data_IF_563637179719
#
_entry.id   IF_563637179719
#
_cell.length_a   1.000
_cell.length_b   1.000
_cell.length_c   1.000
_cell.angle_alpha   90.00
_cell.angle_beta   90.00
_cell.angle_gamma   90.00
#
_symmetry.space_group_name_H-M   'P 1'
#
loop_
_entity.id
_entity.type
_entity.pdbx_description
1 polymer ?
#
# COMPACT_ATOMS: atom_id res chain seq x y z
N UNK A 1 32.75 3.34 1.22
CA UNK A 1 33.11 2.97 2.06
C UNK A 1 31.87 3.42 3.10
N UNK A 2 30.59 2.92 3.23
CA UNK A 2 30.10 3.28 4.26
C UNK A 2 30.32 2.98 5.69
N UNK A 3 30.41 4.26 6.48
CA UNK A 3 30.90 3.70 8.00
C UNK A 3 30.26 2.90 8.30
N UNK A 4 30.13 1.53 9.22
CA UNK A 4 29.53 0.69 10.13
C UNK A 4 28.72 1.68 11.11
N UNK A 5 27.50 2.01 10.80
CA UNK A 5 26.82 2.14 12.07
C UNK A 5 26.19 1.15 12.65
N UNK A 6 26.23 1.06 14.30
CA UNK A 6 25.57 0.51 15.14
C UNK A 6 24.33 1.10 15.50
N UNK A 7 23.75 1.98 14.94
CA UNK A 7 22.09 2.39 14.93
C UNK A 7 21.46 2.71 13.63
N UNK A 8 20.21 2.54 13.61
CA UNK A 8 19.49 3.08 12.42
C UNK A 8 19.16 4.21 11.98
N UNK A 9 19.32 4.96 11.24
CA UNK A 9 18.86 6.26 11.23
C UNK A 9 16.89 6.39 11.48
N UNK A 10 16.33 7.01 12.45
CA UNK A 10 15.49 7.12 12.70
C UNK A 10 14.97 8.62 12.38
N UNK A 11 13.91 8.47 11.65
CA UNK A 11 12.71 9.88 11.74
C UNK A 11 11.16 10.19 11.77
N UNK A 12 10.26 10.50 12.56
CA UNK A 12 8.96 10.77 12.12
C UNK A 12 8.44 10.51 10.77
N UNK A 13 7.65 9.90 10.64
CA UNK A 13 6.83 9.90 9.42
C UNK A 13 6.40 10.88 9.22
N UNK A 14 5.57 11.85 9.89
CA UNK A 14 5.24 12.64 10.25
C UNK A 14 5.47 13.79 10.97
N UNK A 15 6.00 14.86 10.79
CA UNK A 15 6.55 15.95 12.20
C UNK A 15 5.65 16.66 13.33
N UNK A 16 6.40 16.34 14.47
CA UNK A 16 5.54 16.19 15.34
C UNK A 16 4.61 14.98 15.62
N UNK A 17 4.62 14.19 15.22
CA UNK A 17 4.09 12.69 15.38
C UNK A 17 4.96 11.74 15.60
N UNK A 18 4.53 10.94 17.29
CA UNK A 18 6.01 9.89 17.70
C UNK A 18 5.70 8.89 16.48
N UNK A 19 4.94 8.34 16.36
CA UNK A 19 4.70 7.29 15.54
C UNK A 19 3.94 7.55 13.83
N UNK A 20 4.32 6.47 13.02
CA UNK A 20 5.18 5.34 12.98
C UNK A 20 6.64 6.34 12.97
N UNK A 21 7.88 5.75 13.39
CA UNK A 21 9.02 6.06 12.97
C UNK A 21 9.55 5.13 11.70
N UNK A 22 10.04 5.87 10.81
CA UNK A 22 11.12 5.45 9.60
C UNK A 22 12.34 5.49 10.00
N UNK A 23 12.46 4.41 9.85
CA UNK A 23 14.05 3.47 10.30
C UNK A 23 14.91 2.86 8.69
N UNK A 24 15.82 3.36 8.71
CA UNK A 24 16.77 2.97 7.60
C UNK A 24 18.07 3.22 7.40
N UNK A 25 19.22 2.42 6.47
CA UNK A 25 20.36 2.61 6.85
C UNK A 25 21.08 1.49 7.16
N UNK A 26 20.79 0.61 8.23
CA UNK A 26 20.52 -0.58 8.33
C UNK A 26 20.38 -1.87 8.44
N UNK A 27 20.60 -3.23 7.83
CA UNK A 27 19.56 -4.09 7.15
C UNK A 27 18.62 -4.67 8.66
N UNK A 28 17.31 -4.72 7.38
CA UNK A 28 16.05 -5.04 8.40
C UNK A 28 16.59 -6.34 9.42
N UNK A 29 17.31 -7.10 9.91
CA UNK A 29 17.38 -7.69 11.11
C UNK A 29 18.26 -7.28 12.04
N UNK A 30 19.29 -6.34 11.50
CA UNK A 30 20.16 -5.59 12.63
C UNK A 30 19.08 -4.25 13.01
N UNK A 31 18.17 -3.26 12.17
CA UNK A 31 17.34 -2.66 12.37
C UNK A 31 16.53 -3.02 13.19
N UNK A 32 15.38 -3.88 12.87
CA UNK A 32 14.66 -4.94 13.76
C UNK A 32 14.88 -5.26 15.50
N UNK A 33 16.50 -5.85 15.05
CA UNK A 33 16.91 -6.12 16.42
C UNK A 33 17.00 -4.72 17.73
N UNK A 34 17.72 -3.73 16.86
CA UNK A 34 18.09 -2.28 18.01
C UNK A 34 16.40 -2.11 18.00
N UNK A 35 15.83 -2.07 17.51
CA UNK A 35 14.22 -1.27 17.60
C UNK A 35 13.51 -2.25 19.15
N UNK A 36 13.65 -3.73 18.51
CA UNK A 36 13.23 -4.96 19.91
C UNK A 36 14.18 -4.13 21.13
N UNK A 37 14.91 -4.28 20.94
CA UNK A 37 15.88 -4.04 22.31
C UNK A 37 16.42 -2.27 22.91
N UNK A 38 16.29 -1.53 22.03
CA UNK A 38 16.33 0.03 22.54
C UNK A 38 15.49 0.49 22.43
N UNK A 39 14.36 0.36 21.29
CA UNK A 39 13.27 1.48 21.12
C UNK A 39 12.14 0.86 22.00
N UNK A 40 11.85 -0.09 21.61
CA UNK A 40 10.47 -0.91 22.23
C UNK A 40 10.70 -1.45 23.85
N UNK A 41 12.23 -2.18 23.99
CA UNK A 41 12.58 -2.96 24.94
C UNK A 41 11.64 -3.95 25.24
N UNK A 42 11.68 -5.03 24.19
CA UNK A 42 10.68 -5.93 24.03
C UNK A 42 11.37 -7.51 24.03
N UNK A 43 10.71 -8.54 24.64
CA UNK A 43 11.53 -9.89 24.78
C UNK A 43 11.18 -10.70 24.62
N UNK A 44 9.27 -10.47 23.72
CA UNK A 44 8.79 -11.63 22.89
C UNK A 44 7.99 -11.52 21.79
N UNK A 45 9.16 -12.03 21.05
CA UNK A 45 8.92 -11.23 19.39
C UNK A 45 8.11 -12.68 18.81
N UNK A 46 7.03 -11.96 17.80
CA UNK A 46 6.32 -12.74 17.12
C UNK A 46 6.59 -12.45 15.46
N UNK A 47 7.30 -13.26 14.70
CA UNK A 47 7.33 -13.13 13.24
C UNK A 47 5.90 -13.41 12.78
N UNK A 48 5.73 -12.70 11.52
CA UNK A 48 4.81 -12.35 10.68
C UNK A 48 5.92 -12.68 9.11
N UNK A 49 6.07 -13.63 8.54
CA UNK A 49 7.18 -13.16 7.59
C UNK A 49 5.88 -13.79 5.95
N UNK A 50 5.99 -13.55 4.97
CA UNK A 50 5.80 -13.97 3.86
C UNK A 50 6.26 -15.37 3.55
N UNK A 51 5.33 -15.78 2.93
CA UNK A 51 5.44 -17.33 2.21
C UNK A 51 6.53 -17.19 1.08
N UNK A 52 6.77 -16.19 0.26
CA UNK A 52 7.96 -16.26 -0.89
C UNK A 52 8.94 -15.93 -0.50
N UNK A 53 8.89 -15.04 0.43
CA UNK A 53 10.07 -14.36 1.22
C UNK A 53 10.54 -15.85 2.25
N UNK A 54 9.96 -16.71 2.91
CA UNK A 54 10.87 -17.87 3.50
C UNK A 54 11.00 -19.16 2.98
N UNK A 55 10.93 -19.12 1.61
CA UNK A 55 11.22 -20.34 0.65
C UNK A 55 12.25 -19.64 0.01
N UNK A 56 12.30 -18.17 -0.61
CA UNK A 56 13.44 -18.48 -1.65
C UNK A 56 14.54 -17.04 -0.90
N UNK A 57 14.76 -16.73 0.25
CA UNK A 57 15.56 -16.04 1.12
C UNK A 57 15.74 -16.70 2.23
N UNK A 58 17.00 -16.45 2.59
CA UNK A 58 17.47 -16.59 4.32
C UNK A 58 17.17 -15.87 5.54
N UNK A 59 15.67 -15.48 5.29
CA UNK A 59 15.05 -14.00 6.03
C UNK A 59 14.68 -14.71 7.71
N UNK A 60 14.49 -15.90 7.86
CA UNK A 60 13.92 -16.77 8.72
C UNK A 60 15.36 -16.72 9.65
N UNK A 61 16.63 -17.41 9.24
CA UNK A 61 17.91 -17.50 9.65
C UNK A 61 18.36 -16.14 9.91
N UNK A 62 18.30 -15.02 9.03
CA UNK A 62 19.06 -13.54 9.49
C UNK A 62 17.90 -13.24 10.81
N UNK A 63 16.74 -13.50 11.03
CA UNK A 63 16.04 -13.18 12.08
C UNK A 63 16.39 -13.71 13.52
N UNK A 64 16.50 -15.16 13.04
CA UNK A 64 16.89 -16.30 13.82
C UNK A 64 18.32 -15.61 14.13
N UNK A 65 19.34 -15.15 13.89
CA UNK A 65 20.51 -14.68 14.32
C UNK A 65 20.54 -13.73 14.74
N UNK A 66 20.03 -12.51 14.32
CA UNK A 66 19.87 -11.05 15.39
C UNK A 66 19.00 -11.22 16.28
N UNK A 67 17.98 -12.07 16.38
CA UNK A 67 16.97 -11.71 17.79
C UNK A 67 16.88 -13.10 18.55
N UNK A 68 17.73 -14.16 18.15
CA UNK A 68 17.96 -15.52 19.23
C UNK A 68 16.55 -15.83 19.59
N UNK A 69 16.87 -16.14 21.17
CA UNK A 69 15.73 -16.13 21.59
C UNK A 69 14.56 -15.71 21.69
N UNK A 70 14.46 -14.35 21.75
CA UNK A 70 13.51 -13.48 21.85
C UNK A 70 12.81 -14.03 20.94
N UNK A 71 12.88 -14.55 20.00
CA UNK A 71 11.48 -15.10 18.79
C UNK A 71 10.90 -16.18 19.53
N UNK A 72 9.51 -16.03 19.65
CA UNK A 72 8.76 -16.79 20.55
C UNK A 72 7.69 -17.17 19.48
N UNK A 73 7.76 -17.05 18.50
CA UNK A 73 6.55 -17.95 17.48
C UNK A 73 6.84 -17.25 16.12
N UNK A 74 6.85 -17.85 15.36
CA UNK A 74 6.63 -17.24 13.77
C UNK A 74 5.68 -18.15 12.97
N UNK A 75 4.98 -17.42 12.20
CA UNK A 75 3.46 -17.61 11.27
C UNK A 75 4.33 -17.35 9.91
N UNK A 76 4.96 -18.48 9.30
CA UNK A 76 5.08 -17.80 7.74
C UNK A 76 3.94 -18.28 6.85
N UNK A 77 3.59 -17.20 5.76
CA UNK A 77 2.60 -17.09 4.63
C UNK A 77 1.04 -16.82 5.84
N UNK A 78 0.33 -16.25 4.76
CA UNK A 78 -0.99 -15.75 4.91
C UNK A 78 -1.74 -15.36 3.14
N UNK A 79 -2.50 -15.64 3.26
CA UNK A 79 -3.95 -15.68 1.59
C UNK A 79 -3.30 -14.11 1.74
N UNK A 80 -3.44 -13.99 0.12
CA UNK A 80 -3.58 -12.53 0.02
C UNK A 80 -5.15 -11.74 0.29
N UNK A 81 -4.94 -10.87 0.41
CA UNK A 81 -6.20 -10.10 0.89
C UNK A 81 -6.50 -10.66 2.92
N UNK A 82 -5.89 -11.08 3.34
CA UNK A 82 -5.78 -11.09 4.83
C UNK A 82 -7.19 -11.50 5.38
N UNK A 83 -7.82 -13.00 5.16
CA UNK A 83 -8.87 -13.76 5.61
C UNK A 83 -9.22 -13.72 6.96
N UNK A 84 -10.35 -13.46 7.77
CA UNK A 84 -10.27 -13.24 9.08
C UNK A 84 -9.85 -15.03 9.60
N UNK A 85 -9.83 -15.97 9.13
CA UNK A 85 -9.59 -17.25 9.23
C UNK A 85 -8.56 -17.26 10.05
N UNK A 86 -7.29 -16.94 9.10
CA UNK A 86 -6.11 -16.51 9.22
C UNK A 86 -5.61 -15.63 10.33
N UNK A 87 -6.20 -14.64 10.05
CA UNK A 87 -6.30 -13.97 11.40
C UNK A 87 -6.81 -14.13 13.05
N UNK A 88 -7.59 -15.02 12.82
CA UNK A 88 -7.87 -15.58 14.22
C UNK A 88 -6.86 -16.70 14.34
N UNK A 89 -6.35 -17.37 13.72
CA UNK A 89 -5.44 -18.36 13.88
C UNK A 89 -3.90 -18.27 14.24
N UNK A 90 -3.53 -16.40 13.89
CA UNK A 90 -2.19 -15.96 14.60
C UNK A 90 -2.64 -15.36 15.90
N UNK A 91 -3.47 -14.61 15.84
CA UNK A 91 -4.46 -14.16 17.34
C UNK A 91 -4.37 -15.10 18.29
N UNK A 92 -4.59 -16.74 17.99
CA UNK A 92 -4.64 -17.31 19.12
C UNK A 92 -3.28 -17.78 19.42
N UNK A 93 -2.08 -18.17 18.38
CA UNK A 93 -1.18 -18.58 18.40
C UNK A 93 -0.09 -17.68 18.92
N UNK A 94 -0.61 -16.47 18.78
CA UNK A 94 0.03 -15.19 19.26
C UNK A 94 -0.41 -15.08 21.10
N UNK A 95 -1.61 -15.48 21.15
CA UNK A 95 -2.11 -15.27 22.38
C UNK A 95 -1.12 -16.58 23.34
N UNK A 96 -0.97 -17.29 22.86
CA UNK A 96 -0.53 -19.02 23.41
C UNK A 96 1.05 -18.37 23.97
N UNK A 97 1.71 -17.21 23.05
CA UNK A 97 3.04 -17.07 23.54
C UNK A 97 3.27 -15.37 24.32
N UNK A 98 1.97 -14.89 24.98
CA UNK A 98 2.12 -13.71 25.87
C UNK A 98 3.39 -12.98 24.97
N UNK A 99 2.93 -12.48 23.69
CA UNK A 99 4.17 -11.89 22.77
C UNK A 99 4.10 -9.98 23.42
N UNK A 100 4.77 -9.37 23.36
CA UNK A 100 4.98 -8.21 23.63
C UNK A 100 5.80 -7.25 21.96
N UNK A 101 5.81 -8.31 20.97
CA UNK A 101 6.01 -7.23 20.02
C UNK A 101 6.21 -8.11 18.74
N UNK A 102 4.93 -7.85 17.55
CA UNK A 102 4.39 -8.62 16.26
C UNK A 102 5.66 -7.88 15.37
N UNK A 103 6.81 -8.99 14.37
CA UNK A 103 7.09 -7.98 13.12
C UNK A 103 6.82 -8.73 12.00
N UNK A 104 6.57 -8.00 11.50
CA UNK A 104 5.84 -8.21 10.09
C UNK A 104 6.92 -8.43 8.79
N UNK A 105 7.37 -8.91 7.83
CA UNK A 105 8.21 -8.92 6.83
C UNK A 105 7.63 -9.47 5.48
N UNK A 106 6.96 -8.49 4.71
CA UNK A 106 6.36 -9.02 3.49
C UNK A 106 5.66 -7.67 3.03
N UNK A 107 4.50 -8.21 2.43
CA UNK A 107 3.27 -6.89 1.56
C UNK A 107 2.17 -6.59 2.40
N UNK A 108 1.50 -6.09 1.61
CA UNK A 108 0.37 -5.45 3.14
C UNK A 108 -0.50 -5.55 3.84
N UNK A 109 -0.81 -7.25 2.81
CA UNK A 109 -2.12 -8.04 3.75
C UNK A 109 -0.80 -8.78 4.73
N UNK A 110 0.04 -8.53 5.38
CA UNK A 110 0.98 -9.05 6.82
C UNK A 110 0.65 -8.18 7.15
N UNK A 111 1.30 -6.96 6.96
CA UNK A 111 0.50 -5.62 7.72
C UNK A 111 -0.47 -5.08 8.44
N UNK A 112 -1.14 -5.70 7.76
CA UNK A 112 -2.92 -5.41 7.82
C UNK A 112 -3.27 -6.07 8.89
N UNK A 113 -2.53 -7.90 8.56
CA UNK A 113 -2.97 -8.54 9.67
C UNK A 113 -2.67 -8.34 11.08
N UNK A 114 -1.11 -8.08 10.98
CA UNK A 114 -1.00 -8.02 12.18
C UNK A 114 -1.20 -6.82 12.94
N UNK A 115 -1.87 -5.90 12.25
CA UNK A 115 -2.44 -4.55 12.49
C UNK A 115 -4.19 -4.97 13.81
N UNK A 116 -4.67 -5.61 12.99
CA UNK A 116 -5.83 -6.57 13.22
C UNK A 116 -5.35 -7.40 14.88
N UNK A 117 -4.74 -8.41 14.59
CA UNK A 117 -4.00 -9.33 15.27
C UNK A 117 -3.51 -8.75 16.61
N UNK A 118 -2.76 -7.41 16.52
CA UNK A 118 -2.66 -7.07 18.07
C UNK A 118 -3.57 -5.76 18.69
N UNK A 119 -4.46 -5.75 17.98
CA UNK A 119 -5.98 -4.71 18.35
C UNK A 119 -6.75 -5.55 18.91
N UNK A 120 -7.18 -6.74 18.07
CA UNK A 120 -7.57 -8.05 18.87
C UNK A 120 -7.19 -8.46 20.27
N UNK A 121 -5.78 -8.74 20.29
CA UNK A 121 -5.36 -9.30 21.18
C UNK A 121 -5.53 -8.42 22.93
N UNK A 122 -5.57 -6.95 22.55
CA UNK A 122 -5.78 -6.15 24.02
C UNK A 122 -7.17 -5.87 23.75
N UNK A 123 -8.07 -6.74 23.53
CA UNK A 123 -9.78 -6.51 23.41
C UNK A 123 -10.27 -7.72 23.61
N UNK A 124 -8.88 -9.17 23.65
CA UNK A 124 -9.50 -10.26 24.12
C UNK A 124 -10.18 -10.97 22.90
N UNK A 125 -10.48 -10.67 21.68
CA UNK A 125 -11.13 -11.65 20.68
C UNK A 125 -10.66 -12.84 21.01
N UNK A 126 -11.56 -13.98 20.73
CA UNK A 126 -10.89 -15.46 20.95
C UNK A 126 -12.18 -16.12 19.57
N UNK A 127 -13.00 -15.42 19.05
CA UNK A 127 -14.39 -15.67 18.22
C UNK A 127 -14.46 -14.68 16.93
N UNK A 128 -14.70 -15.60 15.78
CA UNK A 128 -15.20 -14.59 14.49
C UNK A 128 -15.94 -13.18 15.08
N UNK A 129 -16.72 -13.79 16.29
CA UNK A 129 -18.04 -12.95 16.54
C UNK A 129 -17.23 -11.43 16.99
N UNK A 130 -16.46 -12.27 17.78
CA UNK A 130 -15.39 -11.07 18.84
C UNK A 130 -14.64 -10.15 17.80
N UNK A 131 -14.19 -10.87 16.63
CA UNK A 131 -13.69 -9.92 15.86
C UNK A 131 -14.47 -9.02 14.87
N UNK A 132 -16.23 -9.26 14.63
CA UNK A 132 -17.43 -8.87 14.25
C UNK A 132 -17.49 -7.32 14.73
N UNK A 133 -17.04 -7.18 15.90
CA UNK A 133 -17.45 -6.39 17.28
C UNK A 133 -16.40 -5.60 16.39
N UNK A 134 -15.07 -5.13 16.63
CA UNK A 134 -14.29 -4.54 15.94
C UNK A 134 -14.38 -4.13 14.42
N UNK A 135 -14.88 -4.97 13.69
CA UNK A 135 -15.32 -4.56 11.80
C UNK A 135 -16.53 -3.41 12.07
N UNK A 136 -17.10 -3.93 13.10
CA UNK A 136 -18.42 -2.78 13.10
C UNK A 136 -18.53 -1.93 14.16
N UNK A 137 -18.23 -0.13 13.35
CA UNK A 137 -18.01 1.14 14.15
C UNK A 137 -19.31 1.48 14.86
N UNK A 138 -20.27 0.22 14.74
CA UNK A 138 -21.98 0.79 15.35
C UNK A 138 -21.77 -0.39 16.43
N UNK A 139 -21.14 -1.37 16.57
CA UNK A 139 -21.41 -2.11 17.39
C UNK A 139 -21.48 -1.60 18.75
N UNK A 140 -22.23 -2.42 19.63
CA UNK A 140 -21.96 -2.26 21.73
C UNK A 140 -20.67 -2.41 22.21
N UNK A 141 -20.41 -1.33 22.67
CA UNK A 141 -19.21 -0.79 23.55
C UNK A 141 -18.19 -0.63 22.28
N UNK A 142 -17.83 -0.51 20.90
CA UNK A 142 -16.70 0.05 20.18
C UNK A 142 -16.08 1.03 20.31
N UNK A 143 -16.63 2.35 21.16
CA UNK A 143 -16.16 3.20 22.09
C UNK A 143 -15.60 2.78 22.90
N UNK A 144 -15.37 2.35 23.50
CA UNK A 144 -14.89 1.56 24.41
C UNK A 144 -13.22 0.60 24.30
N UNK A 145 -13.40 -0.30 23.09
CA UNK A 145 -12.52 -0.73 22.60
C UNK A 145 -10.99 -0.10 23.12
N UNK A 146 -10.49 -1.27 23.53
CA UNK A 146 -8.94 -0.87 24.25
C UNK A 146 -8.01 -0.37 22.73
N UNK A 147 -6.82 0.32 23.16
CA UNK A 147 -5.56 0.57 21.60
C UNK A 147 -4.63 -0.18 22.22
N UNK A 148 -4.18 -1.27 20.48
CA UNK A 148 -3.06 -2.06 20.94
C UNK A 148 -1.92 -1.36 21.28
N UNK A 149 -1.47 -2.72 22.60
CA UNK A 149 -0.37 -2.52 23.90
C UNK A 149 0.77 -2.96 23.14
N UNK A 150 0.67 -4.12 22.45
CA UNK A 150 1.97 -4.97 21.47
C UNK A 150 2.59 -4.19 20.71
N UNK A 151 3.47 -3.55 20.49
CA UNK A 151 4.80 -2.95 19.27
C UNK A 151 4.43 -3.72 18.02
N UNK A 152 4.82 -3.40 16.96
CA UNK A 152 4.58 -3.73 15.64
C UNK A 152 5.69 -2.68 15.16
N UNK A 153 6.41 -3.93 14.44
CA UNK A 153 7.44 -2.97 13.48
C UNK A 153 7.18 -3.60 12.09
N UNK A 154 7.04 -2.92 10.97
CA UNK A 154 6.89 -3.41 9.72
C UNK A 154 8.30 -3.45 8.59
N UNK A 155 8.70 -4.17 8.26
CA UNK A 155 9.61 -4.78 7.20
C UNK A 155 8.91 -4.67 5.44
N UNK A 156 8.40 -3.64 5.16
CA UNK A 156 7.45 -3.93 3.74
C UNK A 156 8.48 -4.42 2.82
N UNK A 157 8.08 -5.51 1.80
CA UNK A 157 8.85 -5.84 0.90
C UNK A 157 8.19 -5.02 -0.57
N UNK A 158 6.88 -4.17 -0.08
CA UNK A 158 5.85 -3.91 -1.25
C UNK A 158 5.87 -2.41 -1.37
N UNK A 159 5.25 -1.55 -2.28
CA UNK A 159 5.11 0.09 -2.39
C UNK A 159 3.74 0.43 -2.00
N UNK A 160 2.94 -1.06 -1.22
CA UNK A 160 1.52 -0.57 -1.18
C UNK A 160 0.97 0.31 0.00
N UNK A 161 2.21 0.51 1.15
CA UNK A 161 2.03 1.98 1.88
C UNK A 161 1.29 1.65 3.34
N UNK A 162 0.52 0.64 3.13
CA UNK A 162 -0.29 0.28 4.64
C UNK A 162 0.11 0.56 5.87
N UNK A 163 1.89 0.21 5.92
CA UNK A 163 2.81 0.51 7.29
C UNK A 163 2.65 2.02 7.65
N UNK A 164 2.29 3.39 7.04
CA UNK A 164 2.04 3.95 7.56
C UNK A 164 0.42 4.65 8.15
N UNK A 165 -0.13 3.89 8.19
CA UNK A 165 -1.53 4.15 8.49
C UNK A 165 -1.93 2.95 9.55
N UNK A 166 -2.91 3.59 10.14
CA UNK A 166 -3.03 2.69 11.11
C UNK A 166 -4.73 1.65 10.75
N UNK A 167 -5.32 1.95 9.69
CA UNK A 167 -6.23 1.53 8.82
C UNK A 167 -5.90 -0.07 8.30
N UNK A 168 -6.63 -0.92 8.65
CA UNK A 168 -6.21 -2.21 8.14
C UNK A 168 -7.57 -2.81 7.53
N UNK A 169 -7.29 -3.42 6.34
CA UNK A 169 -8.62 -3.96 5.40
C UNK A 169 -8.34 -5.76 5.74
N UNK A 170 -9.36 -6.35 6.14
CA UNK A 170 -9.04 -8.08 6.09
C UNK A 170 -10.78 -8.61 5.71
N UNK A 171 -10.45 -9.53 5.00
CA UNK A 171 -11.72 -10.11 4.25
C UNK A 171 -12.82 -11.14 5.34
N UNK A 172 -13.74 -11.20 5.38
CA UNK A 172 -14.68 -11.64 6.03
C UNK A 172 -14.31 -13.24 5.27
N UNK A 173 -14.22 -14.28 5.67
CA UNK A 173 -14.64 -15.87 4.88
C UNK A 173 -14.96 -16.07 4.46
N UNK A 174 -16.63 -15.89 4.77
CA UNK A 174 -17.76 -16.29 4.93
C UNK A 174 -19.26 -15.07 3.98
N UNK A 175 -18.91 -13.96 3.87
CA UNK A 175 -19.40 -12.72 3.17
C UNK A 175 -18.57 -12.49 2.12
N UNK A 176 -17.39 -12.94 1.82
CA UNK A 176 -16.33 -12.44 0.86
C UNK A 176 -15.88 -10.91 1.17
N UNK A 177 -16.62 -10.40 2.17
CA UNK A 177 -16.55 -8.96 2.27
C UNK A 177 -15.15 -8.48 3.03
N UNK A 178 -14.69 -7.49 2.10
CA UNK A 178 -13.51 -6.72 2.55
C UNK A 178 -13.94 -5.52 3.37
N UNK A 179 -13.29 -5.81 4.77
CA UNK A 179 -13.75 -4.68 5.72
C UNK A 179 -13.00 -4.09 6.64
N UNK A 180 -13.11 -2.66 6.85
CA UNK A 180 -11.95 -1.85 7.60
C UNK A 180 -11.72 -1.97 9.09
N UNK A 181 -10.75 -2.61 9.41
CA UNK A 181 -10.53 -2.18 10.93
C UNK A 181 -9.82 -0.58 11.32
N UNK A 182 -10.28 0.12 12.18
CA UNK A 182 -9.66 1.25 12.21
C UNK A 182 -9.32 0.90 13.78
N UNK A 183 -8.29 0.52 14.41
CA UNK A 183 -7.34 0.59 16.09
C UNK A 183 -7.17 2.61 16.23
N UNK A 184 -7.48 2.82 16.97
CA UNK A 184 -7.66 4.15 18.02
C UNK A 184 -6.16 4.44 17.67
N UNK A 185 -4.80 3.98 17.69
CA UNK A 185 -3.84 4.29 17.64
C UNK A 185 -2.92 4.18 16.34
N UNK A 186 -1.76 5.06 16.03
CA UNK A 186 -1.30 4.68 14.96
C UNK A 186 -0.40 3.47 15.02
N UNK A 187 -0.10 1.94 14.25
CA UNK A 187 0.68 1.32 14.03
C UNK A 187 0.38 0.74 12.77
N UNK A 188 1.92 0.28 12.30
CA UNK A 188 2.90 0.01 12.75
C UNK A 188 3.74 1.22 13.80
N UNK A 189 4.49 1.18 14.48
CA UNK A 189 5.05 1.52 15.58
C UNK A 189 6.49 2.10 15.09
N UNK A 190 7.46 1.18 14.05
CA UNK A 190 8.15 0.89 13.57
C UNK A 190 7.92 0.87 12.08
N UNK A 191 8.36 1.62 10.95
CA UNK A 191 8.61 0.93 9.34
C UNK A 191 9.60 1.06 8.88
N UNK A 192 10.81 -0.10 9.21
CA UNK A 192 12.45 -0.55 8.30
C UNK A 192 12.33 -0.66 7.03
N UNK A 193 12.84 0.48 6.63
CA UNK A 193 13.31 0.34 4.90
C UNK A 193 14.13 0.14 4.95
N UNK A 194 14.13 -1.63 4.45
CA UNK A 194 15.54 -1.63 3.64
C UNK A 194 15.31 -2.41 2.28
N UNK A 195 16.33 -1.75 1.30
CA UNK A 195 16.23 -2.29 -0.34
C UNK A 195 16.38 -3.52 -0.56
N UNK A 196 17.10 -4.22 -0.12
CA UNK A 196 17.79 -5.35 0.17
C UNK A 196 16.42 -6.36 -0.03
N UNK A 197 15.98 -6.71 1.17
CA UNK A 197 14.38 -7.43 0.93
C UNK A 197 13.54 -6.86 0.56
N UNK A 198 13.15 -5.70 -0.04
CA UNK A 198 12.24 -5.02 -0.68
C UNK A 198 12.88 -5.57 -1.98
N UNK A 199 13.80 -5.55 -3.08
CA UNK A 199 14.30 -6.21 -3.99
C UNK A 199 13.71 -7.62 -4.19
N UNK A 200 13.52 -8.10 -2.81
CA UNK A 200 13.15 -10.33 -3.34
C UNK A 200 11.75 -10.20 -3.37
N UNK A 201 10.63 -9.06 -3.70
CA UNK A 201 9.32 -9.11 -4.02
C UNK A 201 9.75 -9.38 -5.50
N UNK A 202 8.70 -10.42 -6.09
CA UNK A 202 8.47 -10.57 -7.69
C UNK A 202 7.93 -8.95 -8.02
N UNK A 203 8.92 -8.92 -9.25
CA UNK A 203 9.21 -7.77 -10.08
C UNK A 203 7.89 -7.49 -10.36
N UNK A 204 6.75 -7.97 -11.11
CA UNK A 204 5.39 -7.82 -11.48
C UNK A 204 4.52 -7.28 -10.40
N UNK A 205 4.85 -7.32 -8.79
CA UNK A 205 4.47 -6.83 -8.13
C UNK A 205 5.00 -5.83 -7.05
N UNK A 206 5.93 -5.62 -6.98
CA UNK A 206 6.81 -4.52 -6.89
C UNK A 206 6.65 -3.28 -7.82
N UNK A 207 6.20 -3.32 -9.10
CA UNK A 207 6.33 -2.64 -9.80
C UNK A 207 4.64 -2.30 -9.98
N UNK A 208 4.21 -3.03 -10.05
CA UNK A 208 2.45 -2.84 -9.68
C UNK A 208 2.03 -1.49 -8.81
N UNK A 209 2.52 -2.19 -7.18
CA UNK A 209 2.64 -1.33 -6.26
C UNK A 209 2.52 -0.33 -6.53
N UNK A 210 3.91 -0.01 -7.15
CA UNK A 210 4.73 1.34 -7.65
C UNK A 210 3.58 2.08 -8.33
N UNK A 211 3.28 1.60 -9.34
CA UNK A 211 2.25 2.22 -9.67
C UNK A 211 0.77 2.85 -9.00
N UNK A 212 0.37 1.77 -8.16
CA UNK A 212 -0.59 2.21 -7.18
C UNK A 212 -0.44 3.56 -6.20
N UNK A 213 1.12 3.65 -5.69
CA UNK A 213 1.68 4.95 -4.96
C UNK A 213 1.81 6.37 -6.24
N UNK A 214 1.97 5.95 -7.44
CA UNK A 214 2.15 6.77 -8.50
C UNK A 214 0.18 7.41 -8.44
N UNK A 215 -0.52 6.48 -8.61
CA UNK A 215 -2.37 6.71 -8.92
C UNK A 215 -2.26 7.47 -7.62
N UNK A 216 -2.34 7.51 -6.27
CA UNK A 216 -2.72 7.86 -4.94
C UNK A 216 -1.83 9.67 -5.41
N UNK A 217 -0.63 9.56 -5.73
CA UNK A 217 0.16 10.66 -6.17
C UNK A 217 -1.00 11.15 -7.33
N UNK A 218 -1.04 10.95 -8.28
CA UNK A 218 -1.89 11.98 -9.42
C UNK A 218 -3.06 11.93 -9.32
N UNK A 219 -3.97 10.99 -8.47
CA UNK A 219 -5.55 11.39 -8.12
C UNK A 219 -5.38 13.10 -7.31
N UNK A 220 -4.28 12.95 -6.66
CA UNK A 220 -4.03 14.09 -5.26
C UNK A 220 -4.06 15.04 -6.14
N UNK A 221 -3.34 15.03 -6.79
CA UNK A 221 -2.40 16.54 -7.90
C UNK A 221 -3.56 16.51 -8.83
N UNK A 222 -4.07 16.11 -9.34
CA UNK A 222 -5.48 16.29 -9.94
C UNK A 222 -6.91 16.14 -9.34
N UNK A 223 -7.03 16.26 -8.24
CA UNK A 223 -8.35 16.54 -7.35
C UNK A 223 -8.61 18.29 -7.36
N UNK A 224 -9.95 18.26 -7.47
CA UNK A 224 -10.50 19.26 -7.35
C UNK A 224 -10.88 20.11 -5.68
N UNK A 225 -10.45 18.63 -4.81
CA UNK A 225 -10.78 19.22 -3.50
C UNK A 225 -9.46 18.98 -2.40
N UNK A 226 -8.21 19.07 -3.58
CA UNK A 226 -6.68 19.20 -3.11
C UNK A 226 -6.65 20.09 -2.31
N UNK A 227 -5.61 19.75 -1.19
CA UNK A 227 -4.85 20.75 -0.88
C UNK A 227 -3.13 20.85 -0.98
N UNK A 228 -2.74 22.78 -0.13
CA UNK A 228 -1.35 22.46 -0.68
C UNK A 228 -0.57 20.97 -0.07
N UNK A 229 -0.59 20.65 1.32
CA UNK A 229 0.36 19.28 1.91
C UNK A 229 -0.05 18.05 0.54
N UNK A 230 -1.24 17.85 0.66
CA UNK A 230 -1.37 16.88 -0.56
C UNK A 230 -0.60 16.63 -1.83
N UNK A 231 -0.49 18.23 -2.42
CA UNK A 231 -0.21 18.40 -3.83
C UNK A 231 1.20 18.01 -3.37
N UNK A 232 1.95 19.23 -2.35
CA UNK A 232 3.85 18.76 -2.48
C UNK A 232 3.92 17.52 -2.13
N UNK A 233 3.02 16.20 -1.53
CA UNK A 233 3.73 14.88 -0.93
C UNK A 233 3.27 14.14 -2.08
N UNK A 234 2.04 14.91 -3.33
CA UNK A 234 2.68 14.54 -4.31
C UNK A 234 3.27 14.10 -5.96
N UNK A 235 3.42 15.41 -5.59
CA UNK A 235 5.09 16.15 -6.81
C UNK A 235 6.30 15.13 -6.16
N UNK A 236 6.29 15.47 -4.54
CA UNK A 236 7.79 14.74 -3.71
C UNK A 236 7.21 13.21 -4.41
N UNK A 237 6.36 12.66 -3.90
CA UNK A 237 6.29 11.52 -4.58
C UNK A 237 6.55 10.89 -6.00
N UNK A 238 6.01 11.60 -6.87
CA UNK A 238 6.12 11.20 -8.58
C UNK A 238 7.40 11.63 -8.65
N UNK A 239 7.97 12.57 -8.06
CA UNK A 239 9.93 12.73 -8.56
C UNK A 239 10.37 11.83 -7.81
N UNK A 240 10.13 11.01 -6.75
CA UNK A 240 10.93 9.88 -6.61
C UNK A 240 10.31 8.42 -7.14
N UNK A 241 8.84 8.18 -7.30
CA UNK A 241 8.68 7.18 -7.79
C UNK A 241 9.02 6.82 -9.24
N UNK A 242 8.20 7.92 -10.12
CA UNK A 242 8.89 7.37 -11.67
C UNK A 242 10.20 6.97 -12.23
N UNK A 243 10.95 7.96 -11.96
CA UNK A 243 12.66 7.52 -12.03
C UNK A 243 12.68 6.12 -11.55
N UNK A 244 12.64 6.23 -10.37
CA UNK A 244 13.04 4.84 -9.10
C UNK A 244 12.29 3.50 -9.99
N UNK A 245 11.50 3.38 -10.19
CA UNK A 245 10.56 2.04 -11.05
C UNK A 245 11.11 2.34 -12.45
N UNK A 246 11.37 2.87 -13.44
CA UNK A 246 11.81 3.04 -14.51
C UNK A 246 13.49 2.43 -14.33
N UNK A 247 14.03 2.92 -13.24
CA UNK A 247 15.35 2.33 -13.02
C UNK A 247 15.59 0.99 -12.80
N UNK A 248 14.83 0.55 -11.63
CA UNK A 248 14.28 -0.69 -11.53
C UNK A 248 13.90 -1.71 -12.09
N UNK A 249 13.06 -1.47 -13.34
CA UNK A 249 13.04 -2.17 -14.70
C UNK A 249 13.60 -2.30 -15.66
N UNK A 250 14.77 -1.37 -14.99
CA UNK A 250 16.00 -1.50 -16.51
C UNK A 250 16.85 -2.65 -15.42
N UNK A 251 17.27 -2.56 -13.87
CA UNK A 251 18.34 -3.52 -13.16
C UNK A 251 17.31 -3.08 -11.98
N UNK A 252 17.30 -4.44 -11.49
CA UNK A 252 15.94 -4.59 -10.55
C UNK A 252 17.32 -5.19 -9.16
N UNK A 253 18.78 -4.71 -9.34
CA UNK A 253 19.47 -4.74 -8.36
C UNK A 253 20.03 -3.61 -7.86
N UNK A 254 19.66 -2.77 -8.70
CA UNK A 254 19.78 -1.21 -8.07
C UNK A 254 18.75 -1.14 -7.16
N UNK A 255 19.25 -1.46 -5.74
CA UNK A 255 19.06 -1.26 -4.33
C UNK A 255 18.96 0.25 -4.30
N UNK A 256 19.77 1.18 -4.72
CA UNK A 256 19.22 2.84 -4.91
C UNK A 256 18.14 2.94 -5.18
N UNK A 257 17.53 2.47 -6.46
CA UNK A 257 16.49 2.57 -6.85
C UNK A 257 15.36 2.22 -6.10
N UNK A 258 15.44 1.18 -5.85
CA UNK A 258 14.37 0.41 -4.99
C UNK A 258 14.13 1.20 -3.69
N UNK A 259 14.95 1.82 -2.69
CA UNK A 259 15.24 2.73 -1.44
C UNK A 259 14.30 3.92 -2.02
N UNK A 260 14.90 4.67 -3.15
CA UNK A 260 14.34 5.54 -3.55
C UNK A 260 12.41 5.57 -3.91
N UNK A 261 12.58 4.33 -4.36
CA UNK A 261 10.72 3.53 -4.49
C UNK A 261 9.96 3.30 -3.39
N UNK A 262 10.83 3.36 -2.08
CA UNK A 262 10.10 3.06 -1.06
C UNK A 262 9.82 4.00 0.11
N UNK A 263 10.85 5.52 -0.29
CA UNK A 263 10.67 6.88 -0.04
C UNK A 263 9.74 7.23 -0.42
N UNK A 264 9.73 7.32 -2.14
CA UNK A 264 8.28 7.98 -2.92
C UNK A 264 7.12 7.06 -2.25
N UNK A 265 6.80 5.60 -2.03
CA UNK A 265 5.42 5.16 -1.22
C UNK A 265 5.33 5.73 -0.10
N UNK A 266 6.20 6.24 0.57
CA UNK A 266 5.91 7.11 1.72
C UNK A 266 5.45 8.33 1.50
N UNK A 267 6.22 9.00 0.80
CA UNK A 267 5.34 10.05 0.28
C UNK A 267 3.51 10.52 -0.01
N UNK A 268 3.61 8.80 -1.31
CA UNK A 268 2.05 8.77 -1.48
C UNK A 268 1.11 8.53 -0.58
N UNK A 269 1.30 7.92 -0.04
CA UNK A 269 0.28 7.94 1.09
C UNK A 269 -0.11 9.02 2.28
N UNK A 270 1.07 9.96 2.33
CA UNK A 270 1.03 11.13 2.93
C UNK A 270 -0.42 11.91 2.36
N UNK A 271 -0.83 11.71 0.97
CA UNK A 271 -1.81 12.81 -0.01
C UNK A 271 -2.47 11.73 0.82
N UNK A 272 -3.37 11.33 1.05
CA UNK A 272 -4.54 10.24 1.55
C UNK A 272 -4.53 10.79 3.57
N UNK A 273 -3.28 11.09 3.94
CA UNK A 273 -3.73 11.36 5.74
C UNK A 273 -3.42 12.93 5.01
N UNK A 274 -3.14 13.42 4.36
CA UNK A 274 -3.72 14.85 4.39
C UNK A 274 -4.89 15.22 3.90
N UNK A 275 -6.16 13.88 4.03
CA UNK A 275 -7.35 14.30 3.90
C UNK A 275 -7.82 14.72 2.24
N UNK A 276 -6.82 14.22 1.53
CA UNK A 276 -7.27 14.16 -0.36
C UNK A 276 -7.41 13.09 -0.27
N UNK A 277 -9.09 13.17 -0.77
CA UNK A 277 -10.03 11.82 -1.07
C UNK A 277 -9.52 11.73 -2.79
N UNK A 278 -9.71 9.83 -3.07
CA UNK A 278 -9.35 9.72 -4.31
C UNK A 278 -10.08 9.70 -5.42
N UNK A 279 -10.09 9.24 -6.47
CA UNK A 279 -10.96 9.22 -7.39
C UNK A 279 -11.77 7.64 -8.27
N UNK A 280 -11.60 8.09 -9.63
CA UNK A 280 -12.39 7.20 -10.45
C UNK A 280 -11.56 5.77 -10.09
N UNK A 281 -10.26 6.67 -10.49
CA UNK A 281 -9.31 5.18 -10.87
C UNK A 281 -9.30 4.11 -9.52
N UNK A 282 -9.45 4.62 -8.02
CA UNK A 282 -9.53 4.16 -7.00
C UNK A 282 -10.93 3.23 -6.96
N UNK A 283 -12.02 4.05 -7.36
CA UNK A 283 -13.29 3.91 -6.96
C UNK A 283 -13.77 2.65 -7.73
N UNK A 284 -13.14 2.19 -8.95
CA UNK A 284 -13.74 1.41 -10.60
C UNK A 284 -12.84 0.15 -9.72
N UNK A 285 -11.05 0.69 -9.30
CA UNK A 285 -10.58 -0.85 -9.49
C UNK A 285 -10.91 -1.36 -7.65
N UNK A 286 -11.26 -0.96 -6.56
CA UNK A 286 -12.45 -1.15 -5.56
C UNK A 286 -13.31 -2.51 -6.55
N UNK A 287 -13.75 -2.31 -7.35
CA UNK A 287 -15.08 -3.13 -7.79
C UNK A 287 -13.93 -4.60 -8.64
N UNK A 288 -12.91 -4.22 -9.29
CA UNK A 288 -12.00 -5.18 -10.29
C UNK A 288 -11.25 -5.80 -9.14
N UNK A 289 -10.71 -5.97 -7.80
CA UNK A 289 -10.26 -6.25 -6.55
C UNK A 289 -11.07 -8.01 -6.27
N UNK A 290 -11.93 -7.45 -6.31
CA UNK A 290 -13.21 -9.26 -6.01
C UNK A 290 -13.27 -10.16 -7.12
N UNK A 291 -12.69 -9.90 -8.23
CA UNK A 291 -12.71 -10.46 -9.61
C UNK A 291 -11.24 -10.59 -9.36
N UNK A 292 -10.43 -11.29 -8.46
CA UNK A 292 -8.91 -11.26 -8.15
C UNK A 292 -7.90 -10.59 -8.70
N UNK A 293 -8.25 -9.19 -9.46
CA UNK A 293 -7.11 -8.04 -9.76
C UNK A 293 -6.32 -7.64 -8.98
N UNK A 294 -5.15 -8.03 -8.80
CA UNK A 294 -4.48 -7.25 -7.85
C UNK A 294 -4.52 -5.56 -7.40
N UNK A 295 -4.82 -5.12 -6.47
CA UNK A 295 -4.86 -2.78 -6.81
C UNK A 295 -4.09 -2.44 -7.73
N UNK A 296 -2.78 -3.21 -7.60
CA UNK A 296 -1.63 -2.25 -8.34
C UNK A 296 -2.05 -2.40 -9.53
N UNK A 297 -2.41 -3.30 -10.36
CA UNK A 297 -2.78 -3.35 -11.32
C UNK A 297 -4.27 -3.37 -11.75
N UNK A 298 -5.07 -3.17 -11.47
CA UNK A 298 -6.48 -1.85 -11.19
C UNK A 298 -6.07 -0.93 -11.16
N UNK A 299 -4.71 0.16 -10.64
CA UNK A 299 -4.64 1.34 -11.03
C UNK A 299 -3.03 1.65 -12.57
N UNK A 300 -3.01 0.65 -12.77
CA UNK A 300 -1.94 0.25 -14.15
C UNK A 300 -3.20 0.80 -15.46
N UNK A 301 -4.53 0.03 -15.44
CA UNK A 301 -4.94 0.02 -16.50
C UNK A 301 -6.35 1.34 -16.06
N UNK A 302 -7.04 1.64 -14.92
CA UNK A 302 -7.72 2.87 -14.88
C UNK A 302 -7.20 4.01 -14.56
N UNK A 303 -6.06 4.71 -14.36
CA UNK A 303 -5.68 5.47 -14.11
C UNK A 303 -5.05 6.66 -15.22
N UNK A 304 -5.03 6.17 -16.22
CA UNK A 304 -4.94 6.60 -17.53
C UNK A 304 -6.33 6.75 -18.12
N UNK A 305 -6.85 5.78 -17.93
CA UNK A 305 -8.20 5.92 -18.72
C UNK A 305 -9.29 7.35 -17.95
N UNK A 306 -9.44 7.35 -16.44
CA UNK A 306 -9.61 8.19 -15.64
C UNK A 306 -9.08 9.66 -15.63
N UNK A 307 -8.01 9.46 -16.35
CA UNK A 307 -7.39 11.11 -16.24
C UNK A 307 -8.18 11.54 -17.98
N UNK A 308 -8.06 10.89 -18.88
CA UNK A 308 -8.65 11.34 -20.46
C UNK A 308 -10.13 10.86 -20.46
N UNK A 309 -10.69 10.35 -19.30
CA UNK A 309 -12.17 10.06 -18.90
C UNK A 309 -12.77 11.98 -19.03
N UNK A 310 -11.85 12.24 -17.86
CA UNK A 310 -11.89 13.90 -16.83
C UNK A 310 -11.85 14.55 -17.68
N UNK A 311 -10.84 14.78 -18.74
CA UNK A 311 -9.99 15.69 -19.77
C UNK A 311 -11.53 15.53 -21.00
N UNK A 312 -11.88 14.77 -21.11
CA UNK A 312 -12.59 14.57 -21.90
C UNK A 312 -13.88 15.10 -21.96
N UNK A 313 -14.22 15.39 -20.75
CA UNK A 313 -15.55 16.44 -19.77
C UNK A 313 -15.64 17.39 -19.31
N UNK A 314 -14.08 17.99 -19.71
CA UNK A 314 -14.14 19.86 -19.52
C UNK A 314 -13.59 19.44 -18.02
N UNK A 315 -13.30 18.43 -17.44
CA UNK A 315 -12.71 18.40 -16.08
C UNK A 315 -11.42 18.63 -15.61
N UNK A 316 -10.71 19.18 -14.67
CA UNK A 316 -9.40 19.10 -13.75
C UNK A 316 -8.51 19.44 -15.24
N UNK A 317 -9.12 19.84 -16.23
CA UNK A 317 -7.73 20.15 -17.58
C UNK A 317 -6.55 20.86 -17.35
N UNK A 318 -6.61 21.82 -16.40
CA UNK A 318 -5.18 22.95 -15.83
C UNK A 318 -4.33 22.02 -15.36
N UNK A 319 -5.12 21.31 -14.01
CA UNK A 319 -4.10 20.13 -13.22
C UNK A 319 -3.61 18.96 -13.78
N UNK A 320 -4.48 18.31 -14.51
CA UNK A 320 -3.67 17.56 -15.74
C UNK A 320 -3.01 18.20 -16.39
N UNK A 321 -2.77 19.47 -17.15
CA UNK A 321 -1.86 19.80 -17.87
C UNK A 321 -0.34 20.29 -17.22
N UNK A 322 -1.07 21.06 -15.94
CA UNK A 322 0.16 21.39 -14.98
C UNK A 322 1.24 20.03 -14.65
N UNK A 323 0.55 19.20 -14.14
CA UNK A 323 1.13 17.38 -13.48
C UNK A 323 1.72 17.10 -14.72
N UNK A 324 1.38 16.95 -15.97
CA UNK A 324 2.01 16.44 -17.10
C UNK A 324 3.38 17.10 -17.24
N UNK A 325 3.28 18.98 -17.32
CA UNK A 325 4.36 19.62 -17.36
C UNK A 325 5.77 19.77 -16.51
N UNK A 326 5.21 19.43 -15.00
CA UNK A 326 5.64 18.76 -13.73
C UNK A 326 6.77 17.60 -14.22
N UNK A 327 5.81 16.25 -14.82
CA UNK A 327 6.69 14.85 -15.26
C UNK A 327 7.39 15.28 -16.45
N UNK A 328 7.29 15.63 -17.04
CA UNK A 328 7.87 16.17 -18.42
C UNK A 328 9.42 16.69 -18.22
N UNK A 329 10.01 17.21 -17.14
CA UNK A 329 10.78 17.83 -16.36
C UNK A 329 11.58 16.73 -16.06
N UNK A 330 11.17 15.35 -15.82
CA UNK A 330 11.89 14.70 -15.52
C UNK A 330 12.76 13.52 -16.84
N UNK A 331 13.85 13.26 -16.76
CA UNK A 331 14.38 13.08 -18.07
C UNK A 331 14.16 11.63 -19.04
N UNK A 332 13.74 10.81 -17.77
CA UNK A 332 13.11 9.59 -17.89
C UNK A 332 12.00 9.39 -18.37
N UNK A 333 11.18 10.39 -18.21
CA UNK A 333 9.75 10.57 -18.72
C UNK A 333 10.26 10.95 -20.15
N UNK A 334 10.67 12.06 -20.51
CA UNK A 334 11.05 12.72 -21.58
C UNK A 334 11.41 11.67 -22.60
N UNK A 335 12.21 10.66 -21.94
CA UNK A 335 12.79 9.65 -22.84
C UNK A 335 11.25 8.65 -23.49
N UNK A 336 10.24 8.68 -22.32
CA UNK A 336 8.87 7.68 -22.69
C UNK A 336 8.87 8.78 -23.57
N UNK A 337 8.31 9.37 -24.26
CA UNK A 337 7.27 10.31 -25.06
C UNK A 337 8.19 11.36 -25.77
N UNK A 338 9.12 11.36 -26.59
CA UNK A 338 9.88 11.80 -27.44
C UNK A 338 9.64 12.81 -28.04
N UNK A 339 8.05 13.67 -28.22
CA UNK A 339 7.12 14.34 -28.80
C UNK A 339 7.01 15.83 -27.81
N UNK A 340 7.63 15.25 -26.96
CA UNK A 340 7.42 16.59 -25.74
C UNK A 340 5.64 17.35 -25.63
N UNK A 341 4.87 16.76 -26.37
CA UNK A 341 3.69 17.08 -26.16
C UNK A 341 2.81 16.66 -26.06
N UNK A 342 2.63 15.71 -24.66
CA UNK A 342 1.64 14.73 -24.88
C UNK A 342 1.17 15.12 -23.37
N UNK A 343 -0.65 14.46 -23.76
CA UNK A 343 -1.54 14.58 -22.32
C UNK A 343 -0.94 13.71 -21.11
N UNK A 344 -1.38 14.15 -20.31
CA UNK A 344 -0.68 13.40 -18.53
C UNK A 344 -1.67 11.95 -19.17
N UNK A 345 -2.24 11.38 -19.77
CA UNK A 345 -3.01 9.87 -20.00
C UNK A 345 -2.08 9.27 -20.64
N UNK A 346 -1.74 9.84 -21.59
CA UNK A 346 -0.29 9.14 -22.85
C UNK A 346 0.97 9.58 -21.75
N UNK A 347 1.28 9.97 -21.06
CA UNK A 347 2.63 9.76 -20.44
C UNK A 347 2.39 8.71 -19.42
N UNK A 348 1.48 8.62 -18.36
CA UNK A 348 0.73 7.62 -17.46
C UNK A 348 1.26 6.19 -18.57
N UNK A 349 -0.04 6.22 -19.63
CA UNK A 349 0.14 5.07 -20.41
C UNK A 349 1.85 4.16 -20.60
N UNK A 350 2.39 5.56 -21.64
CA UNK A 350 3.53 4.99 -21.45
C UNK A 350 4.60 5.22 -20.90
N UNK A 351 4.43 5.30 -19.27
CA UNK A 351 4.89 4.77 -18.02
C UNK A 351 4.56 3.30 -17.78
N UNK A 352 3.33 2.85 -17.95
CA UNK A 352 2.66 1.60 -17.77
C UNK A 352 3.63 0.79 -18.35
N UNK A 353 3.24 0.69 -19.80
CA UNK A 353 3.83 0.52 -20.97
C UNK A 353 5.23 -0.11 -20.93
N UNK A 354 6.40 1.08 -20.74
CA UNK A 354 7.45 0.43 -19.91
C UNK A 354 7.94 0.04 -18.82
N UNK A 355 7.19 -0.23 -18.08
CA UNK A 355 7.43 -1.42 -17.01
C UNK A 355 6.44 -2.70 -17.21
N UNK A 356 6.35 -3.05 -18.51
CA UNK A 356 5.73 -4.06 -18.50
C UNK A 356 4.60 -4.47 -17.83
N UNK A 357 3.77 -3.53 -17.15
CA UNK A 357 2.24 -3.66 -17.25
C UNK A 357 1.49 -4.11 -17.34
N UNK A 358 -0.05 -4.37 -16.79
CA UNK A 358 -0.97 -4.39 -17.67
C UNK A 358 -2.02 -3.22 -18.32
N UNK A 359 -2.48 -3.26 -19.20
CA UNK A 359 -3.06 -2.09 -19.55
C UNK A 359 -4.83 -2.24 -19.82
N UNK A 360 -4.62 -3.06 -19.94
CA UNK A 360 -5.98 -3.52 -20.56
C UNK A 360 -7.17 -4.82 -19.51
N UNK A 361 -8.08 -4.45 -19.71
CA UNK A 361 -9.02 -5.62 -18.37
C UNK A 361 -9.01 -7.06 -19.60
N UNK A 362 -8.68 -7.02 -20.90
CA UNK A 362 -8.37 -8.07 -21.13
C UNK A 362 -6.97 -8.70 -21.27
N UNK A 363 -6.23 -8.06 -20.54
CA UNK A 363 -4.88 -8.61 -20.62
C UNK A 363 -5.20 -9.26 -18.81
N UNK A 364 -6.08 -9.65 -18.46
CA UNK A 364 -6.33 -9.90 -16.82
C UNK A 364 -8.23 -10.68 -17.13
N UNK A 365 -8.06 -10.90 -18.00
CA UNK A 365 -9.29 -12.01 -18.38
C UNK A 365 -10.22 -11.57 -17.87
N UNK A 366 -10.75 -10.48 -18.13
CA UNK A 366 -11.92 -9.20 -17.66
C UNK A 366 -12.29 -9.15 -18.64
N UNK A 367 -13.72 -9.77 -18.83
CA UNK A 367 -14.83 -9.79 -20.17
C UNK A 367 -15.18 -8.59 -19.44
N UNK A 368 -16.45 -8.18 -20.92
CA UNK A 368 -17.32 -7.35 -20.47
C UNK A 368 -18.84 -7.41 -20.02
N UNK A 369 -18.96 -8.95 -19.70
CA UNK A 369 -19.48 -10.04 -19.11
C UNK A 369 -19.73 -9.01 -17.33
N UNK A 370 -18.93 -8.57 -16.99
CA UNK A 370 -18.98 -8.14 -15.58
C UNK A 370 -18.93 -6.46 -15.59
N UNK A 371 -18.83 -5.83 -16.86
CA UNK A 371 -18.95 -4.21 -17.25
C UNK A 371 -20.48 -3.90 -16.05
N UNK A 372 -21.24 -4.43 -16.46
CA UNK A 372 -22.41 -3.93 -15.87
C UNK A 372 -22.61 -3.91 -14.61
N UNK A 373 -22.09 -4.46 -13.66
CA UNK A 373 -22.13 -5.17 -12.06
C UNK A 373 -21.46 -4.35 -11.49
N UNK A 374 -19.78 -4.23 -12.07
CA UNK A 374 -18.82 -2.64 -11.68
C UNK A 374 -19.41 -2.01 -11.37
N UNK A 375 -19.64 -1.11 -12.79
CA UNK A 375 -20.46 0.01 -13.29
C UNK A 375 -21.40 0.19 -12.03
N UNK A 376 -22.19 -0.74 -11.74
CA UNK A 376 -23.45 -0.32 -10.48
C UNK A 376 -22.51 -0.51 -9.25
N UNK A 377 -21.98 -1.20 -8.96
CA UNK A 377 -20.86 -1.06 -7.71
C UNK A 377 -20.45 0.15 -7.69
N UNK A 378 -19.51 0.38 -8.35
CA UNK A 378 -18.99 1.69 -8.52
C UNK A 378 -19.75 3.00 -8.08
N UNK A 379 -20.86 3.31 -8.52
CA UNK A 379 -21.67 4.03 -7.67
C UNK A 379 -21.90 4.28 -6.50
N UNK A 380 -21.57 3.28 -5.41
CA UNK A 380 -21.71 3.19 -3.95
C UNK A 380 -20.17 3.17 -3.35
N UNK A 381 -19.10 3.28 -4.09
CA UNK A 381 -18.14 3.89 -3.56
C UNK A 381 -18.13 5.25 -3.15
N UNK A 382 -17.32 5.37 -2.09
CA UNK A 382 -17.23 7.03 -1.70
C UNK A 382 -16.43 8.24 -2.67
N UNK A 383 -15.33 7.44 -3.48
CA UNK A 383 -14.81 8.33 -3.94
C UNK A 383 -14.98 8.39 -5.54
N UNK A 384 -16.63 7.43 -5.97
CA UNK A 384 -16.69 7.87 -7.45
C UNK A 384 -16.88 9.03 -7.41
N UNK A 385 -17.89 9.58 -6.09
CA UNK A 385 -18.25 11.13 -6.12
C UNK A 385 -17.08 12.21 -5.97
N UNK A 386 -16.05 12.09 -5.35
CA UNK A 386 -15.16 13.08 -5.47
C UNK A 386 -14.41 13.14 -6.66
N UNK A 387 -14.40 12.16 -7.98
CA UNK A 387 -13.76 12.18 -8.90
C UNK A 387 -13.94 13.62 -9.29
N UNK A 388 -12.90 14.36 -10.34
CA UNK A 388 -13.04 15.65 -10.29
C UNK A 388 -14.45 15.95 -11.69
N UNK A 389 -14.74 14.60 -12.48
CA UNK A 389 -16.08 15.05 -13.17
C UNK A 389 -16.64 13.31 -12.40
N UNK A 390 -17.82 13.79 -11.33
CA UNK A 390 -18.40 12.95 -10.87
C UNK A 390 -19.09 11.90 -11.16
N UNK A 391 -18.60 10.44 -10.90
CA UNK A 391 -19.14 9.40 -11.26
C UNK A 391 -20.57 8.82 -10.46
N UNK A 392 -22.00 9.65 -11.21
CA UNK A 392 -22.85 9.22 -10.67
C UNK A 392 -23.78 8.35 -11.17
N UNK A 393 -23.82 8.84 -12.45
CA UNK A 393 -24.36 7.86 -13.73
C UNK A 393 -23.63 6.67 -13.96
N UNK A 394 -23.97 5.24 -14.25
CA UNK A 394 -23.70 3.85 -14.31
C UNK A 394 -23.27 4.32 -15.82
N UNK A 395 -23.61 5.02 -17.11
CA UNK A 395 -23.22 5.12 -18.16
C UNK A 395 -21.50 5.83 -18.11
N UNK A 396 -21.22 6.86 -17.31
CA UNK A 396 -19.81 7.02 -16.60
C UNK A 396 -19.07 5.87 -16.57
N UNK A 397 -19.27 5.39 -16.10
CA UNK A 397 -18.14 4.30 -15.11
C UNK A 397 -18.34 3.21 -16.80
N UNK A 398 -18.99 3.16 -17.27
CA UNK A 398 -18.81 2.06 -18.52
C UNK A 398 -18.30 2.43 -19.65
N UNK A 399 -18.44 3.90 -19.62
CA UNK A 399 -17.72 4.65 -21.04
C UNK A 399 -15.91 4.13 -20.75
N UNK A 400 -15.78 4.95 -19.09
CA UNK A 400 -14.15 4.26 -18.90
C UNK A 400 -13.84 2.73 -18.94
N UNK A 401 -14.98 1.48 -18.42
CA UNK A 401 -14.39 0.83 -18.89
C UNK A 401 -14.13 0.32 -19.87
N UNK A 402 -15.04 0.68 -21.10
CA UNK A 402 -14.97 0.19 -22.22
C UNK A 402 -13.54 1.23 -23.33
N UNK A 403 -13.11 1.93 -22.69
CA UNK A 403 -11.50 3.00 -22.56
C UNK A 403 -10.60 1.95 -23.11
N UNK A 404 -10.97 0.91 -21.77
CA UNK A 404 -9.70 0.00 -21.44
C UNK A 404 -9.91 -1.64 -21.35
N UNK A 405 -11.46 -1.85 -22.02
CA UNK A 405 -11.60 -3.19 -22.66
C UNK A 405 -10.45 -4.01 -23.24
N UNK A 406 -9.14 -3.44 -24.01
CA UNK A 406 -8.98 -4.44 -25.43
C UNK A 406 -7.54 -3.62 -25.55
#
# INVERSE_FOLDING_TARGET
MLQSRDEPTCKPFFEGQPAPLISYGLPYPEACRYHVETTFRSDRVYLLLSNSLARNSNISDRFQKALGSKIVGTRVGMKAHTYWSEVLEVINDARALDIDCVITAGAGSLTDAAKVVVWALANGVRTENDLQKLADRNSPGYQSLKPPTIKHIAVPTTLSGGEYTSFAGATNDKTKAKVLFTPPTMNPGVVVLDPEIAASTPSRLFLGTGIRAVDHCVETACSLQSNEKGDQAALQGLKMLVPALLQYRKDPSDLGAVYQAQLGAAESVKTSLYGVEKGGSHAIGHQLGPLGVPHGETSCILLPAVCRYNASKGANVQRQQSLAQELLTLPEVRTLVPGGQEDLADILHALIRTLGLPRTLKELDIGRDVFDVVAENTLSDVWAKTNPFPLVDKEDVLEILEMVAE
#
